data_IF_582506021170
#
_entry.id   IF_582506021170
#
_cell.length_a   1.000
_cell.length_b   1.000
_cell.length_c   1.000
_cell.angle_alpha   90.00
_cell.angle_beta   90.00
_cell.angle_gamma   90.00
#
_symmetry.space_group_name_H-M   'P 1'
#
loop_
_entity.id
_entity.type
_entity.pdbx_description
1 polymer ?
#
# COMPACT_ATOMS: atom_id res chain seq x y z
N UNK A 1 -8.17 8.46 6.22
CA UNK A 1 -6.96 7.80 5.65
C UNK A 1 -7.17 8.10 4.14
N UNK A 2 -8.43 7.52 3.61
CA UNK A 2 -8.67 7.51 2.18
C UNK A 2 -7.78 8.73 1.31
N UNK A 3 -8.68 9.76 2.16
CA UNK A 3 -8.29 11.26 1.03
C UNK A 3 -6.75 10.99 1.19
N UNK A 4 -6.03 11.07 1.92
CA UNK A 4 -4.66 11.24 2.72
C UNK A 4 -3.89 10.39 1.13
N UNK A 5 -4.49 9.17 1.63
CA UNK A 5 -3.68 7.71 0.34
C UNK A 5 -4.03 8.70 -1.03
N UNK A 6 -4.76 8.76 -1.45
CA UNK A 6 -5.37 9.05 -2.81
C UNK A 6 -4.48 10.23 -3.20
N UNK A 7 -4.48 11.40 -2.25
CA UNK A 7 -3.60 12.51 -2.57
C UNK A 7 -2.16 12.26 -2.74
N UNK A 8 -1.73 11.00 -2.04
CA UNK A 8 -0.32 10.42 -2.22
C UNK A 8 -0.15 9.65 -3.61
N UNK A 9 -1.24 8.61 -3.75
CA UNK A 9 -1.35 8.15 -5.14
C UNK A 9 -1.13 9.09 -6.53
N UNK A 10 -1.83 10.47 -6.22
CA UNK A 10 -1.86 11.41 -6.87
C UNK A 10 -0.60 12.20 -7.25
N UNK A 11 0.42 12.19 -6.35
CA UNK A 11 1.72 13.03 -6.32
C UNK A 11 2.65 12.37 -6.79
N UNK A 12 2.13 10.92 -7.06
CA UNK A 12 3.34 9.58 -7.65
C UNK A 12 4.23 8.85 -6.47
N UNK A 13 4.14 9.02 -5.62
CA UNK A 13 4.00 8.30 -4.24
C UNK A 13 3.67 6.92 -4.67
N UNK A 14 5.09 5.96 -4.14
CA UNK A 14 5.08 4.41 -4.54
C UNK A 14 5.66 4.13 -3.16
N UNK A 15 5.14 2.48 -3.11
CA UNK A 15 6.02 1.75 -2.42
C UNK A 15 5.18 1.91 -1.13
N UNK A 16 4.16 2.43 -0.80
CA UNK A 16 3.54 2.48 0.68
C UNK A 16 2.78 1.31 0.71
N UNK A 17 2.75 1.07 2.49
CA UNK A 17 3.04 -0.38 2.99
C UNK A 17 1.16 0.57 3.36
N UNK A 18 0.55 -0.62 3.29
CA UNK A 18 -1.19 -0.31 3.61
C UNK A 18 -1.85 -1.20 5.02
N UNK A 19 -2.39 -0.82 6.07
CA UNK A 19 -2.64 -2.27 7.01
C UNK A 19 -3.37 -1.58 8.15
N UNK A 20 -3.44 -2.30 9.02
CA UNK A 20 -3.48 -3.68 9.59
C UNK A 20 -4.51 -5.06 8.39
N UNK A 21 -5.26 -4.21 7.59
CA UNK A 21 -6.08 -5.01 6.50
C UNK A 21 -6.65 -4.08 5.86
N UNK A 22 -6.81 -4.43 4.43
CA UNK A 22 -7.29 -4.08 3.29
C UNK A 22 -8.06 -3.23 3.51
N UNK A 23 -9.03 -2.14 3.05
CA UNK A 23 -10.47 -1.69 3.03
C UNK A 23 -10.72 -2.33 2.39
N UNK A 24 -12.57 -2.81 2.95
CA UNK A 24 -13.74 -4.04 2.70
C UNK A 24 -13.87 -3.17 1.22
N UNK A 25 -13.57 -2.59 0.74
CA UNK A 25 -14.22 -1.63 -0.63
C UNK A 25 -13.14 -2.00 -1.75
N UNK A 26 -12.30 -2.21 -1.25
CA UNK A 26 -11.29 -2.11 -1.98
C UNK A 26 -11.29 -4.15 -2.94
N UNK A 27 -11.64 -4.15 -4.53
CA UNK A 27 -11.79 -5.41 -4.68
C UNK A 27 -10.28 -6.19 -5.32
N UNK A 28 -10.26 -7.27 -5.56
CA UNK A 28 -9.09 -7.70 -6.77
C UNK A 28 -8.71 -7.11 -7.54
N UNK A 29 -9.74 -6.62 -8.24
CA UNK A 29 -8.59 -5.84 -9.52
C UNK A 29 -8.48 -4.50 -9.39
N UNK A 30 -9.30 -3.69 -8.22
CA UNK A 30 -8.69 -2.59 -7.73
C UNK A 30 -7.25 -2.61 -7.35
N UNK A 31 -7.13 -3.30 -6.06
CA UNK A 31 -6.04 -4.23 -5.61
C UNK A 31 -4.64 -4.11 -6.79
N UNK A 32 -4.78 -4.67 -8.06
CA UNK A 32 -4.13 -5.48 -8.69
C UNK A 32 -3.69 -4.04 -9.40
N UNK A 33 -4.59 -3.09 -9.65
CA UNK A 33 -3.74 -1.67 -10.23
C UNK A 33 -3.32 -0.82 -9.51
N UNK A 34 -3.40 -0.87 -7.88
CA UNK A 34 -2.83 -0.56 -7.05
C UNK A 34 -1.75 -0.60 -7.08
N UNK A 35 -1.26 -1.94 -7.25
CA UNK A 35 -0.18 -2.71 -7.03
C UNK A 35 0.80 -2.57 -8.61
N UNK A 36 0.33 -2.55 -9.49
CA UNK A 36 0.63 -2.61 -10.73
C UNK A 36 1.89 -1.19 -11.05
N UNK A 37 0.53 -0.25 -10.57
CA UNK A 37 1.17 1.19 -10.51
C UNK A 37 1.49 2.27 -10.35
N UNK A 38 1.35 1.82 -8.42
CA UNK A 38 2.08 2.24 -7.21
C UNK A 38 2.73 1.86 -6.10
N UNK A 39 3.02 0.05 -6.29
CA UNK A 39 3.55 -0.25 -5.80
C UNK A 39 2.93 -0.43 -4.19
N UNK A 40 1.81 -0.44 -4.10
CA UNK A 40 1.02 -1.18 -3.12
C UNK A 40 1.52 -2.46 -2.25
N UNK A 41 1.61 -2.23 -1.21
CA UNK A 41 1.97 -3.40 -0.31
C UNK A 41 1.08 -3.56 0.98
N UNK A 42 0.66 -4.66 1.79
CA UNK A 42 0.27 -5.14 2.38
C UNK A 42 1.45 -5.08 3.75
N UNK A 43 0.69 -4.83 4.75
CA UNK A 43 2.00 -4.84 6.03
C UNK A 43 2.05 -6.41 6.45
N UNK A 44 3.40 -7.26 7.02
CA UNK A 44 4.00 -8.16 7.47
C UNK A 44 3.87 -8.48 8.59
N UNK A 45 4.71 -8.57 9.31
CA UNK A 45 5.57 -9.21 10.68
C UNK A 45 5.96 -8.03 10.86
N UNK A 46 6.19 -6.75 12.24
CA UNK A 46 7.23 -5.70 12.42
C UNK A 46 8.68 -6.44 11.71
N UNK A 47 9.23 -6.65 12.60
CA UNK A 47 11.10 -7.32 11.79
C UNK A 47 10.92 -7.49 10.76
N UNK A 48 10.31 -8.21 9.81
CA UNK A 48 10.25 -8.30 8.15
C UNK A 48 9.89 -6.83 7.50
N UNK A 49 9.11 -6.55 7.96
CA UNK A 49 8.68 -4.99 7.26
C UNK A 49 10.00 -4.22 7.55
N UNK A 50 10.30 -4.45 9.04
CA UNK A 50 11.40 -3.03 9.29
C UNK A 50 12.95 -3.58 8.40
N UNK A 51 12.86 -5.05 7.98
CA UNK A 51 14.08 -5.26 7.51
C UNK A 51 14.00 -4.98 6.10
N UNK A 52 12.66 -4.94 5.52
CA UNK A 52 12.46 -5.12 3.90
C UNK A 52 12.45 -3.35 3.67
N UNK A 53 12.21 -2.57 4.92
CA UNK A 53 12.18 -0.98 4.84
C UNK A 53 13.48 -0.18 4.65
N UNK A 54 14.84 -1.31 5.60
CA UNK A 54 16.12 -0.34 6.15
C UNK A 54 16.95 -1.38 5.53
N UNK A 55 17.18 -2.45 5.44
CA UNK A 55 18.28 -3.64 4.64
C UNK A 55 18.48 -4.16 5.99
#
# INVERSE_FOLDING_TARGET
AVAILLTLLSLGIKGIRLGPSLPAFITPNVLNVLVENFDIKPITTPDEDLKAILG
#
